data_IF_517839015017
#
_entry.id   IF_517839015017
#
_cell.length_a   1.000
_cell.length_b   1.000
_cell.length_c   1.000
_cell.angle_alpha   90.00
_cell.angle_beta   90.00
_cell.angle_gamma   90.00
#
_symmetry.space_group_name_H-M   'P 1'
#
loop_
_entity.id
_entity.type
_entity.pdbx_description
1 polymer ?
#
# COMPACT_ATOMS: atom_id res chain seq x y z
N UNK A 1 -5.91 -4.33 -0.52
CA UNK A 1 -4.86 -3.33 -0.45
C UNK A 1 -4.13 -3.67 -0.70
N UNK A 2 -3.64 -4.89 0.02
CA UNK A 2 -1.97 -5.13 -0.69
C UNK A 2 -1.50 -5.63 -1.94
N UNK A 3 -2.50 -6.41 -2.48
CA UNK A 3 -2.85 -6.77 -3.73
C UNK A 3 -2.67 -5.77 -4.91
N UNK A 4 -3.65 -5.11 -4.81
CA UNK A 4 -3.74 -3.72 -5.14
C UNK A 4 -2.42 -3.25 -5.43
N UNK A 5 -1.36 -2.88 -4.02
CA UNK A 5 -0.57 -1.77 -3.98
C UNK A 5 0.73 -3.14 -4.76
N UNK A 6 0.55 -4.00 -4.34
CA UNK A 6 1.97 -4.49 -5.28
C UNK A 6 1.35 -4.70 -6.79
N UNK A 7 0.19 -5.02 -7.08
CA UNK A 7 -0.40 -4.79 -8.66
C UNK A 7 0.47 -3.34 -9.25
N UNK A 8 0.24 -2.44 -8.73
CA UNK A 8 0.92 -1.08 -8.92
C UNK A 8 2.16 -1.10 -8.92
N UNK A 9 3.18 -1.55 -8.17
CA UNK A 9 4.58 -1.76 -8.15
C UNK A 9 4.58 -2.55 -9.29
N UNK A 10 4.38 -3.35 -9.68
CA UNK A 10 5.05 -3.88 -10.77
C UNK A 10 4.43 -3.46 -12.36
N UNK A 11 3.50 -2.32 -12.40
CA UNK A 11 2.98 -1.45 -12.92
C UNK A 11 4.41 -0.38 -13.21
N UNK A 12 4.32 0.56 -11.93
CA UNK A 12 5.24 1.70 -11.96
C UNK A 12 5.93 1.67 -10.43
N UNK A 13 7.18 1.93 -10.81
CA UNK A 13 8.46 2.43 -9.94
C UNK A 13 7.79 3.61 -9.08
N UNK A 14 8.04 2.57 -7.10
CA UNK A 14 7.38 3.99 -6.04
C UNK A 14 7.39 4.86 -6.58
N UNK A 15 8.03 5.77 -6.38
CA UNK A 15 8.18 6.96 -6.82
C UNK A 15 7.46 7.50 -7.92
N UNK A 16 6.95 7.25 -9.26
CA UNK A 16 5.67 6.93 -9.69
C UNK A 16 4.33 7.28 -9.51
N UNK A 17 4.26 6.16 -8.04
CA UNK A 17 2.78 5.76 -8.11
C UNK A 17 2.37 7.02 -6.78
N UNK A 18 1.47 7.45 -6.86
CA UNK A 18 0.43 8.68 -6.40
C UNK A 18 -0.56 7.93 -5.43
N UNK A 19 -0.39 8.92 -4.28
CA UNK A 19 -1.89 8.33 -3.67
C UNK A 19 -2.81 8.47 -4.41
N UNK A 20 -3.08 9.08 -4.87
CA UNK A 20 -4.55 8.66 -5.57
C UNK A 20 -4.38 7.95 -6.61
N UNK A 21 -3.51 7.10 -7.39
CA UNK A 21 -3.11 5.82 -7.56
C UNK A 21 -3.51 4.59 -6.35
N UNK A 22 -3.33 4.88 -5.66
CA UNK A 22 -3.47 3.58 -4.99
C UNK A 22 -4.98 3.85 -4.13
N UNK A 23 -5.64 4.98 -3.76
CA UNK A 23 -7.00 5.23 -3.60
C UNK A 23 -7.53 4.78 -5.18
N UNK A 24 -7.62 4.58 -6.36
CA UNK A 24 -8.11 4.66 -7.09
C UNK A 24 -8.33 3.09 -7.78
N UNK A 25 -6.84 2.40 -7.18
CA UNK A 25 -6.53 0.94 -6.90
C UNK A 25 -7.21 0.25 -6.27
N UNK A 26 -7.81 0.67 -5.08
CA UNK A 26 -8.08 0.08 -3.68
C UNK A 26 -9.73 0.55 -3.41
N UNK A 27 -9.99 1.43 -4.31
CA UNK A 27 -11.86 1.61 -3.95
C UNK A 27 -11.92 2.41 -2.92
N UNK A 28 -10.84 3.25 -2.88
CA UNK A 28 -10.81 3.89 -1.77
C UNK A 28 -10.79 5.89 -1.64
N UNK A 29 -11.34 6.65 -0.58
CA UNK A 29 -11.07 7.92 -1.32
C UNK A 29 -9.91 8.35 -0.04
N UNK A 30 -9.17 9.32 -0.30
CA UNK A 30 -8.22 10.13 0.28
C UNK A 30 -7.70 10.26 1.98
N UNK A 31 -9.39 10.71 2.02
CA UNK A 31 -9.59 10.75 3.79
C UNK A 31 -9.70 9.34 4.13
N UNK A 32 -9.72 8.19 3.65
CA UNK A 32 -10.01 7.11 4.15
C UNK A 32 -8.27 6.43 4.37
N UNK A 33 -7.84 6.89 2.94
CA UNK A 33 -6.38 6.52 3.34
C UNK A 33 -5.78 6.89 4.29
N UNK A 34 -5.67 8.11 4.17
CA UNK A 34 -4.95 9.24 5.04
C UNK A 34 -5.24 9.12 7.03
N UNK A 35 -6.44 7.83 6.91
CA UNK A 35 -6.94 7.59 8.18
C UNK A 35 -6.44 6.49 8.55
N UNK A 36 -5.67 5.73 8.13
CA UNK A 36 -5.07 4.29 8.48
C UNK A 36 -3.47 4.59 8.31
N UNK A 37 -3.09 6.00 7.19
CA UNK A 37 -2.02 6.03 7.20
C UNK A 37 -1.05 7.17 6.39
N UNK A 38 0.54 7.49 7.18
CA UNK A 38 0.55 9.19 6.85
C UNK A 38 0.46 8.84 5.18
N UNK A 39 1.35 8.45 4.41
CA UNK A 39 1.71 8.59 3.13
C UNK A 39 1.81 6.93 2.56
N UNK A 40 2.19 7.17 1.23
CA UNK A 40 2.14 5.64 0.51
C UNK A 40 3.66 5.01 1.12
N UNK A 41 4.77 5.46 1.98
CA UNK A 41 5.61 4.33 2.33
C UNK A 41 5.12 4.12 3.48
N UNK A 42 4.59 4.77 4.31
CA UNK A 42 3.70 4.18 5.38
C UNK A 42 3.10 3.32 5.35
N UNK A 43 2.51 2.96 3.83
CA UNK A 43 1.54 1.92 3.63
C UNK A 43 2.69 0.74 3.29
N UNK A 44 3.58 0.65 2.43
CA UNK A 44 4.29 -0.06 2.32
C UNK A 44 5.36 -0.52 3.51
N UNK A 45 5.40 0.18 4.42
CA UNK A 45 5.93 -0.32 5.39
C UNK A 45 5.25 -1.72 6.19
N UNK A 46 3.49 -1.27 6.03
CA UNK A 46 2.80 -2.25 6.76
C UNK A 46 2.44 -3.16 6.11
N UNK A 47 2.77 -3.40 4.44
CA UNK A 47 2.52 -4.61 3.58
C UNK A 47 3.63 -5.37 4.08
N UNK A 48 4.90 -4.52 4.26
CA UNK A 48 5.93 -5.67 4.65
C UNK A 48 6.05 -6.03 5.76
N UNK A 49 5.72 -5.45 7.02
CA UNK A 49 5.39 -5.94 8.27
C UNK A 49 4.87 -7.15 8.38
N UNK A 50 3.39 -6.56 7.59
CA UNK A 50 2.23 -7.64 7.75
C UNK A 50 2.66 -9.15 6.79
N UNK A 51 3.30 -9.10 6.03
CA UNK A 51 3.90 -10.16 5.28
C UNK A 51 4.81 -11.14 5.73
N UNK A 52 5.76 -10.28 6.44
CA UNK A 52 7.01 -10.50 7.54
C UNK A 52 6.40 -11.46 8.87
N UNK A 53 5.28 -10.89 9.18
CA UNK A 53 5.26 -11.53 10.40
C UNK A 53 4.03 -12.84 9.99
N UNK A 54 3.58 -12.63 8.58
CA UNK A 54 2.91 -13.73 8.26
C UNK A 54 3.63 -15.01 7.88
N UNK A 55 5.29 -15.02 7.45
CA UNK A 55 6.12 -15.73 7.11
C UNK A 55 6.64 -16.41 8.62
N UNK A 56 6.64 -15.72 9.91
CA UNK A 56 7.01 -16.22 10.60
C UNK A 56 6.15 -16.61 11.32
N UNK A 57 6.18 -18.17 11.55
CA UNK A 57 5.50 -19.47 12.28
C UNK A 57 6.01 -19.64 13.55
N UNK A 58 5.88 -19.50 14.63
CA UNK A 58 6.41 -20.08 15.72
C UNK A 58 5.10 -21.25 16.23
#
# INVERSE_FOLDING_TARGET
>A
MAAAMKALMKEKKLSKISISDICGACGMNRNSFYYHFKDKYDLINWIFYTEFVSNIHL
#
